data_IF_612227838390
#
_entry.id   IF_612227838390
#
_cell.length_a   1.000
_cell.length_b   1.000
_cell.length_c   1.000
_cell.angle_alpha   90.00
_cell.angle_beta   90.00
_cell.angle_gamma   90.00
#
_symmetry.space_group_name_H-M   'P 1'
#
loop_
_entity.id
_entity.type
_entity.pdbx_description
1 polymer ?
#
# COMPACT_ATOMS: atom_id res chain seq x y z
N UNK A 1 -29.88 -1.71 5.18
CA UNK A 1 -28.92 -1.01 6.20
C UNK A 1 -29.94 -0.71 7.53
N UNK A 2 -30.58 -1.63 8.20
CA UNK A 2 -31.31 -1.74 9.23
C UNK A 2 -31.18 -1.55 10.66
N UNK A 3 -29.62 -1.88 10.29
CA UNK A 3 -28.60 -1.95 11.84
C UNK A 3 -27.91 -0.94 11.91
N UNK A 4 -27.45 -0.11 11.05
CA UNK A 4 -26.34 0.78 11.25
C UNK A 4 -26.95 1.97 11.39
N UNK A 5 -26.54 2.77 12.57
CA UNK A 5 -26.49 3.90 13.28
C UNK A 5 -25.22 4.81 12.76
N UNK A 6 -25.72 5.60 12.26
CA UNK A 6 -24.95 6.84 11.90
C UNK A 6 -24.92 7.79 12.28
N UNK A 7 -23.25 8.25 13.62
CA UNK A 7 -23.18 9.46 14.34
C UNK A 7 -22.36 10.44 13.10
N UNK A 8 -22.02 11.41 13.68
CA UNK A 8 -21.16 12.96 12.97
C UNK A 8 -19.38 12.07 13.41
N UNK A 9 -18.08 11.88 12.67
CA UNK A 9 -17.37 11.80 12.55
C UNK A 9 -16.72 12.91 13.42
N UNK A 10 -17.22 13.45 14.30
CA UNK A 10 -16.37 14.15 15.68
C UNK A 10 -16.05 13.62 16.97
N UNK A 11 -14.94 14.26 17.15
CA UNK A 11 -14.70 13.95 18.58
C UNK A 11 -15.40 13.75 19.93
N UNK A 12 -16.36 14.53 19.92
CA UNK A 12 -17.55 14.32 20.81
C UNK A 12 -18.32 13.56 20.67
N UNK A 13 -18.70 13.35 19.89
CA UNK A 13 -19.16 11.67 19.21
C UNK A 13 -18.93 11.02 19.71
N UNK A 14 -17.78 10.83 19.26
CA UNK A 14 -16.80 9.71 19.61
C UNK A 14 -16.67 9.12 20.54
N UNK A 15 -16.35 10.46 21.65
CA UNK A 15 -16.13 10.39 22.98
C UNK A 15 -17.97 10.05 23.65
N UNK A 16 -18.65 10.28 23.34
CA UNK A 16 -20.16 9.90 23.98
C UNK A 16 -20.56 8.60 23.13
N UNK A 17 -19.88 8.22 22.28
CA UNK A 17 -20.22 6.45 21.71
C UNK A 17 -19.64 5.68 22.62
N UNK A 18 -18.34 5.95 23.21
CA UNK A 18 -17.88 5.41 23.74
C UNK A 18 -18.23 5.34 25.47
N UNK A 19 -18.60 6.42 25.89
CA UNK A 19 -19.26 6.57 27.11
C UNK A 19 -20.44 5.55 27.47
N UNK A 20 -21.47 5.55 26.34
CA UNK A 20 -22.69 4.52 26.42
C UNK A 20 -21.79 2.90 26.04
N UNK A 21 -20.89 2.87 25.01
CA UNK A 21 -20.06 1.58 24.69
C UNK A 21 -19.50 1.01 26.34
N UNK A 22 -19.22 1.52 26.66
CA UNK A 22 -18.68 0.89 28.16
C UNK A 22 -19.40 0.08 28.76
N UNK A 23 -20.37 0.23 28.86
CA UNK A 23 -21.75 -0.25 29.60
C UNK A 23 -22.28 -1.19 28.65
N UNK A 24 -22.01 -1.52 27.77
CA UNK A 24 -22.67 -2.83 26.72
C UNK A 24 -22.11 -3.60 26.31
N UNK A 25 -20.58 -2.75 26.11
CA UNK A 25 -19.70 -4.11 26.43
C UNK A 25 -18.82 -4.64 26.76
N UNK A 26 -18.87 -6.08 27.35
CA UNK A 26 -18.55 -6.50 28.40
C UNK A 26 -17.18 -7.48 28.24
N UNK A 27 -16.18 -8.08 29.79
CA UNK A 27 -15.30 -8.19 29.64
C UNK A 27 -15.63 -10.01 29.14
N UNK A 28 -14.81 -10.04 27.57
CA UNK A 28 -15.07 -11.70 26.40
C UNK A 28 -15.49 -10.87 26.00
N UNK A 29 -16.33 -9.65 25.19
CA UNK A 29 -16.74 -9.13 24.42
C UNK A 29 -15.26 -8.66 22.51
N UNK A 30 -15.67 -8.47 21.82
CA UNK A 30 -15.34 -8.20 20.68
C UNK A 30 -15.88 -6.83 20.24
N UNK A 31 -14.79 -5.94 19.76
CA UNK A 31 -15.25 -4.79 19.31
C UNK A 31 -13.75 -4.57 17.78
N UNK A 32 -14.53 -4.35 16.29
CA UNK A 32 -13.75 -4.33 15.51
C UNK A 32 -14.13 -2.92 15.19
N UNK A 33 -12.91 -2.26 15.07
CA UNK A 33 -12.91 -0.87 14.49
C UNK A 33 -12.43 -1.20 12.98
N UNK A 34 -13.02 -0.58 11.64
CA UNK A 34 -12.87 -0.32 10.82
C UNK A 34 -12.77 1.09 10.38
N UNK A 35 -11.51 1.61 10.03
CA UNK A 35 -11.33 3.11 9.32
C UNK A 35 -10.86 3.20 8.23
N UNK A 36 -11.59 4.15 7.37
CA UNK A 36 -11.61 4.47 6.01
C UNK A 36 -11.82 5.81 5.88
N UNK A 37 -10.67 6.61 5.93
CA UNK A 37 -10.31 8.24 5.57
C UNK A 37 -9.43 8.70 5.51
N UNK A 38 -8.79 9.70 5.31
CA UNK A 38 -7.82 10.18 5.14
C UNK A 38 -6.85 10.35 6.62
N UNK A 39 -5.57 9.87 6.43
CA UNK A 39 -4.88 9.72 7.22
C UNK A 39 -3.51 11.12 7.27
N UNK A 40 -3.20 11.01 8.22
CA UNK A 40 -1.76 12.58 8.56
C UNK A 40 -0.67 11.53 9.10
N UNK A 41 0.38 11.89 8.96
CA UNK A 41 1.96 11.52 9.73
C UNK A 41 2.27 12.00 11.31
N UNK A 42 1.02 12.24 11.59
CA UNK A 42 0.99 13.42 12.70
C UNK A 42 2.19 14.32 13.11
N UNK A 43 1.72 15.63 13.75
CA UNK A 43 2.73 16.43 14.90
C UNK A 43 4.36 16.20 15.40
N UNK A 44 4.49 15.15 15.60
CA UNK A 44 5.88 14.89 16.68
C UNK A 44 6.51 13.30 15.65
N UNK A 45 6.39 12.71 14.92
CA UNK A 45 6.95 12.32 13.81
C UNK A 45 6.28 10.62 13.86
N UNK A 46 6.78 9.96 13.33
CA UNK A 46 6.27 8.01 13.05
C UNK A 46 5.71 7.80 14.77
N UNK A 47 4.68 7.23 14.69
CA UNK A 47 3.74 7.05 15.89
C UNK A 47 2.76 7.93 16.26
N UNK A 48 2.93 8.97 15.74
CA UNK A 48 1.90 10.39 16.21
C UNK A 48 1.15 10.18 15.30
N UNK A 49 0.58 9.32 14.25
CA UNK A 49 -0.44 9.46 13.54
C UNK A 49 -1.79 9.77 13.64
N UNK A 50 -2.14 10.37 12.51
CA UNK A 50 -3.88 10.83 13.16
C UNK A 50 -4.96 9.94 11.68
N UNK A 51 -6.30 10.24 12.44
CA UNK A 51 -7.53 9.74 11.85
C UNK A 51 -7.70 11.15 11.61
N UNK A 52 -8.44 11.55 10.23
CA UNK A 52 -8.83 12.55 9.68
C UNK A 52 -10.19 12.39 10.41
N UNK A 53 -10.74 13.71 10.67
CA UNK A 53 -12.40 13.73 11.48
C UNK A 53 -13.13 14.61 11.05
N UNK A 54 -14.49 15.03 11.07
CA UNK A 54 -15.05 16.48 10.44
C UNK A 54 -14.35 17.91 10.82
N UNK A 55 -13.48 18.53 10.48
CA UNK A 55 -13.06 19.54 10.55
C UNK A 55 -11.91 19.02 12.08
N UNK A 56 -11.66 17.86 12.36
CA UNK A 56 -10.69 17.78 13.38
C UNK A 56 -10.37 16.50 13.32
N UNK A 57 -8.79 15.66 14.26
CA UNK A 57 -7.78 15.21 13.93
C UNK A 57 -8.36 14.50 15.31
N UNK A 58 -8.44 13.13 15.13
CA UNK A 58 -7.82 12.02 16.33
C UNK A 58 -6.94 11.20 15.96
N UNK A 59 -5.82 11.62 17.43
CA UNK A 59 -4.30 10.98 17.15
C UNK A 59 -4.71 9.22 17.99
N UNK A 60 -3.14 8.97 17.56
CA UNK A 60 -3.09 7.85 18.12
C UNK A 60 -2.85 7.54 19.60
N UNK A 61 -3.07 8.68 20.36
CA UNK A 61 -2.91 8.40 21.91
C UNK A 61 -4.22 9.09 21.84
N UNK A 62 -5.38 10.14 21.66
CA UNK A 62 -6.52 10.18 21.87
C UNK A 62 -7.46 8.96 21.34
N UNK A 63 -6.97 8.13 20.21
CA UNK A 63 -7.93 6.82 20.57
C UNK A 63 -7.38 5.42 21.75
N UNK A 64 -6.37 5.64 21.52
CA UNK A 64 -5.94 4.96 22.90
C UNK A 64 -6.86 5.22 24.26
N UNK A 65 -7.18 6.42 24.32
CA UNK A 65 -7.85 7.11 25.85
C UNK A 65 -9.40 7.01 25.57
N UNK A 66 -9.93 6.42 24.39
CA UNK A 66 -11.23 6.24 24.20
C UNK A 66 -10.88 4.59 24.32
N UNK A 67 -10.03 3.79 23.76
CA UNK A 67 -10.04 2.45 24.39
C UNK A 67 -9.98 2.29 25.51
N UNK A 68 -9.32 2.99 26.33
CA UNK A 68 -8.75 2.72 27.35
C UNK A 68 -9.89 2.43 28.60
N UNK A 69 -11.49 3.40 27.88
CA UNK A 69 -12.55 2.92 28.72
C UNK A 69 -13.70 1.60 28.73
N UNK A 70 -12.81 1.26 27.76
CA UNK A 70 -13.57 -0.33 27.66
C UNK A 70 -13.48 -1.28 28.88
N UNK A 71 -13.93 -2.33 29.09
CA UNK A 71 -13.68 -2.97 30.54
C UNK A 71 -12.22 -3.49 30.04
N UNK A 72 -11.44 -4.09 31.03
CA UNK A 72 -10.51 -5.30 30.28
C UNK A 72 -10.55 -6.61 30.06
N UNK A 73 -10.16 -7.29 29.35
CA UNK A 73 -10.55 -8.60 28.80
C UNK A 73 -11.45 -8.26 27.19
N UNK A 74 -11.78 -6.62 26.79
CA UNK A 74 -12.57 -6.55 26.26
C UNK A 74 -11.41 -6.69 24.74
N UNK A 75 -11.89 -7.49 23.66
CA UNK A 75 -10.94 -7.71 22.72
C UNK A 75 -10.99 -6.78 21.36
N UNK A 76 -10.42 -5.61 21.19
CA UNK A 76 -10.44 -4.81 20.60
C UNK A 76 -9.63 -4.97 19.04
N UNK A 77 -10.41 -5.28 18.10
CA UNK A 77 -9.34 -5.45 16.74
C UNK A 77 -9.78 -4.19 15.81
N UNK A 78 -7.93 -3.36 15.10
CA UNK A 78 -8.73 -2.25 14.28
C UNK A 78 -8.26 -2.39 13.12
N UNK A 79 -8.88 -2.28 12.12
CA UNK A 79 -8.82 -2.55 10.40
C UNK A 79 -8.43 -1.07 9.94
N UNK A 80 -7.21 -0.42 9.76
CA UNK A 80 -6.80 1.20 8.67
C UNK A 80 -6.86 0.91 7.74
N UNK A 81 -7.28 1.26 6.73
CA UNK A 81 -7.48 1.91 5.33
C UNK A 81 -7.04 2.92 5.27
N UNK A 82 -6.33 3.70 5.61
CA UNK A 82 -5.96 4.94 5.46
C UNK A 82 -4.16 5.43 5.40
N UNK A 83 -3.76 6.62 5.09
CA UNK A 83 -2.59 7.09 4.55
C UNK A 83 -2.06 7.01 6.37
N UNK A 84 -0.71 6.43 6.34
CA UNK A 84 0.55 6.95 7.97
C UNK A 84 -0.54 5.14 8.88
N UNK A 85 -1.58 4.81 8.44
CA UNK A 85 -2.16 3.48 9.23
C UNK A 85 -1.05 2.87 9.95
N UNK A 86 -0.01 2.17 10.14
CA UNK A 86 1.15 1.80 10.51
C UNK A 86 1.45 2.30 11.92
N UNK A 87 1.34 4.11 12.11
CA UNK A 87 1.41 4.54 13.61
C UNK A 87 0.84 4.02 14.83
N UNK A 88 -0.66 3.38 14.00
CA UNK A 88 -1.50 2.67 14.88
C UNK A 88 -1.45 1.74 15.61
N UNK A 89 -0.30 0.87 14.96
CA UNK A 89 -0.16 -0.40 15.65
C UNK A 89 0.41 -0.40 17.01
N UNK A 90 0.86 1.08 17.50
CA UNK A 90 1.34 0.97 18.65
C UNK A 90 -0.10 1.12 19.75
N UNK A 91 -0.90 1.25 19.42
CA UNK A 91 -2.15 0.80 20.08
C UNK A 91 -2.33 -0.24 20.69
N UNK A 92 -1.71 -1.69 20.46
CA UNK A 92 -1.09 -2.98 21.29
C UNK A 92 -0.26 -2.29 21.97
N UNK A 93 0.32 -1.69 23.06
CA UNK A 93 0.30 -1.18 24.38
C UNK A 93 -0.49 -0.69 25.01
N UNK A 94 -1.01 -1.86 26.17
CA UNK A 94 -2.37 -1.08 26.73
C UNK A 94 -1.13 -0.41 28.31
N UNK A 95 -2.20 0.75 28.45
CA UNK A 95 -0.68 1.56 29.27
C UNK A 95 0.38 1.78 29.15
N UNK A 96 1.06 2.07 27.44
CA UNK A 96 1.55 2.90 27.04
C UNK A 96 3.11 1.61 26.75
N UNK A 97 4.02 2.18 26.24
CA UNK A 97 5.31 1.31 25.97
C UNK A 97 6.49 0.64 26.79
N UNK A 98 6.59 1.04 27.45
CA UNK A 98 7.25 0.23 28.94
C UNK A 98 6.53 -1.17 29.03
N UNK A 99 5.24 -1.63 29.14
CA UNK A 99 5.03 -2.65 29.45
C UNK A 99 4.67 -3.71 28.19
N UNK A 100 4.84 -5.22 28.20
CA UNK A 100 4.84 -6.41 26.92
C UNK A 100 3.38 -5.75 26.39
N UNK A 101 2.68 -5.73 25.25
CA UNK A 101 1.24 -5.67 24.47
C UNK A 101 0.18 -6.97 25.59
N UNK A 102 -0.68 -6.89 26.23
CA UNK A 102 -1.76 -7.69 26.80
C UNK A 102 -2.25 -8.73 25.88
N UNK A 103 -2.69 -8.03 24.48
CA UNK A 103 -3.37 -8.52 23.65
C UNK A 103 -4.89 -8.41 23.96
N UNK A 104 -4.93 -7.32 24.13
CA UNK A 104 -6.69 -6.67 23.96
C UNK A 104 -6.90 -5.82 22.74
N UNK A 105 -5.80 -5.34 23.08
CA UNK A 105 -5.77 -4.61 21.35
C UNK A 105 -4.78 -5.54 20.46
N UNK A 106 -5.19 -4.89 18.97
CA UNK A 106 -4.95 -5.74 17.74
C UNK A 106 -5.07 -4.69 16.86
N UNK A 107 -4.12 -5.19 15.85
CA UNK A 107 -4.50 -4.05 14.07
C UNK A 107 -3.88 -4.88 13.11
N UNK A 108 -4.24 -4.22 12.01
CA UNK A 108 -4.03 -4.73 10.48
C UNK A 108 -4.18 -3.33 9.89
N UNK A 109 -3.28 -2.70 9.16
CA UNK A 109 -2.26 -1.70 8.46
C UNK A 109 -2.46 -1.72 6.92
N UNK A 110 -3.24 -0.78 6.19
CA UNK A 110 -2.86 -0.82 4.78
C UNK A 110 -1.46 -0.66 4.52
N UNK A 111 -0.62 0.37 5.56
CA UNK A 111 0.77 0.60 4.55
C UNK A 111 1.55 0.70 6.18
N UNK A 112 2.89 1.07 6.06
CA UNK A 112 3.90 1.52 7.76
C UNK A 112 3.00 3.03 7.84
N UNK A 113 4.08 3.32 8.95
CA UNK A 113 3.75 4.72 9.73
C UNK A 113 4.50 6.17 8.83
N UNK A 114 5.20 5.69 7.72
CA UNK A 114 6.13 6.94 7.55
C UNK A 114 5.29 6.69 5.70
N UNK A 115 4.32 5.95 5.26
CA UNK A 115 3.92 5.98 3.75
C UNK A 115 2.58 6.39 4.06
N UNK A 116 2.40 6.66 2.89
CA UNK A 116 0.99 6.93 2.35
C UNK A 116 -0.38 5.93 1.41
N UNK A 117 -1.31 5.78 1.58
CA UNK A 117 -2.32 4.47 1.42
C UNK A 117 -3.05 5.03 0.03
N UNK A 118 -2.97 3.56 -0.85
CA UNK A 118 -3.37 3.69 -1.91
C UNK A 118 -4.96 3.40 -1.88
N UNK A 119 -6.05 3.66 -2.65
CA UNK A 119 -7.37 3.18 -2.54
C UNK A 119 -8.13 4.51 -1.88
N UNK A 120 -7.28 5.44 -1.05
CA UNK A 120 -8.09 6.22 -0.66
C UNK A 120 -8.32 8.02 -1.74
N UNK A 121 -8.15 8.39 -2.35
CA UNK A 121 -8.16 9.34 -3.65
C UNK A 121 -8.70 8.56 -5.25
N UNK A 122 -8.94 9.71 -5.74
CA UNK A 122 -9.75 9.93 -7.05
C UNK A 122 -8.26 9.39 -7.80
N UNK A 123 -7.04 9.32 -7.49
CA UNK A 123 -5.95 8.54 -8.54
C UNK A 123 -6.23 7.15 -9.00
N UNK A 124 -7.31 6.34 -8.68
CA UNK A 124 -7.98 5.32 -9.62
C UNK A 124 -9.04 5.98 -10.27
N UNK A 125 -9.07 7.17 -10.56
CA UNK A 125 -10.20 7.60 -11.73
C UNK A 125 -10.83 6.55 -12.45
N UNK A 126 -10.14 5.44 -13.45
CA UNK A 126 -10.15 4.66 -14.02
C UNK A 126 -10.35 3.17 -13.71
N UNK A 127 -9.93 3.27 -12.22
CA UNK A 127 -10.10 1.81 -11.37
C UNK A 127 -10.61 1.90 -10.09
N UNK A 128 -12.14 1.41 -10.24
CA UNK A 128 -13.11 1.19 -9.19
C UNK A 128 -12.68 0.00 -8.45
N UNK A 129 -12.68 0.07 -7.23
CA UNK A 129 -12.61 -0.73 -5.88
C UNK A 129 -11.06 -1.08 -5.83
N UNK A 130 -10.15 -0.12 -5.65
CA UNK A 130 -8.65 -0.40 -5.28
C UNK A 130 -8.26 0.33 -4.13
N UNK A 131 -7.79 -0.40 -3.29
CA UNK A 131 -6.63 -0.39 -2.04
C UNK A 131 -7.31 -0.78 -0.97
N UNK A 132 -6.92 -1.25 -0.19
CA UNK A 132 -6.71 -1.88 1.24
C UNK A 132 -7.88 -2.36 1.72
N UNK A 133 -8.58 -1.56 1.87
CA UNK A 133 -9.98 -1.49 2.29
C UNK A 133 -11.17 -2.79 1.45
N UNK A 134 -10.80 -2.49 0.13
CA UNK A 134 -11.95 -3.34 -0.44
C UNK A 134 -11.34 -4.73 -0.87
N UNK A 135 -9.69 -4.71 -1.24
CA UNK A 135 -9.16 -6.27 -0.41
C UNK A 135 -9.11 -7.28 0.21
N UNK A 136 -9.31 -6.10 1.41
CA UNK A 136 -9.56 -7.06 2.74
C UNK A 136 -11.25 -7.25 3.00
N UNK A 137 -12.06 -6.19 2.72
CA UNK A 137 -13.20 -6.72 2.60
C UNK A 137 -13.64 -8.25 1.45
N UNK A 138 -13.07 -7.91 0.60
CA UNK A 138 -13.64 -9.31 -0.14
C UNK A 138 -12.58 -10.72 0.03
N UNK A 139 -11.62 -10.22 0.76
CA UNK A 139 -11.04 -11.98 1.57
C UNK A 139 -11.53 -12.20 2.61
N UNK A 140 -12.10 -11.11 3.36
CA UNK A 140 -13.39 -11.46 4.07
C UNK A 140 -14.22 -11.98 4.14
N UNK A 141 -14.83 -12.10 3.04
CA UNK A 141 -16.16 -13.14 1.90
C UNK A 141 -15.86 -14.34 2.35
N UNK A 142 -14.43 -14.95 1.80
CA UNK A 142 -13.71 -16.16 1.28
C UNK A 142 -12.88 -16.60 2.89
N UNK A 143 -12.01 -15.98 3.87
CA UNK A 143 -11.72 -16.08 4.78
C UNK A 143 -12.36 -16.10 5.98
N UNK A 144 -11.75 -17.17 7.06
CA UNK A 144 -12.50 -17.23 8.36
C UNK A 144 -12.29 -16.27 9.25
N UNK A 145 -11.04 -15.84 9.18
CA UNK A 145 -10.31 -14.76 10.25
C UNK A 145 -9.74 -13.53 9.57
N UNK A 146 -9.89 -12.26 10.45
CA UNK A 146 -8.78 -10.99 9.67
C UNK A 146 -7.50 -11.26 9.30
N UNK A 147 -6.69 -12.15 10.10
CA UNK A 147 -5.78 -12.82 9.96
C UNK A 147 -5.60 -13.08 8.24
N UNK A 148 -6.65 -14.19 8.08
CA UNK A 148 -6.23 -14.61 6.87
C UNK A 148 -6.77 -14.28 5.91
N UNK A 149 -7.87 -13.53 6.08
CA UNK A 149 -7.78 -12.25 4.86
C UNK A 149 -6.80 -11.62 4.84
N UNK A 150 -6.22 -10.65 5.71
CA UNK A 150 -4.53 -9.74 5.52
C UNK A 150 -4.00 -10.36 5.07
N UNK A 151 -3.37 -12.09 5.19
CA UNK A 151 -2.18 -12.65 4.70
C UNK A 151 -2.57 -12.55 2.89
N UNK A 152 -4.03 -12.74 2.44
CA UNK A 152 -4.78 -13.05 0.89
C UNK A 152 -3.95 -11.71 0.49
N UNK A 153 -5.09 -10.52 1.42
CA UNK A 153 -4.52 -9.01 0.70
C UNK A 153 -3.00 -8.94 0.14
N UNK A 154 -1.59 -9.38 1.56
CA UNK A 154 -0.31 -8.89 1.18
C UNK A 154 -0.17 -9.81 -0.13
N UNK A 155 -0.37 -11.10 -0.75
CA UNK A 155 -0.24 -11.68 -2.06
C UNK A 155 -0.98 -11.00 -2.93
N UNK A 156 -2.16 -10.44 -3.11
CA UNK A 156 -2.94 -10.05 -4.41
C UNK A 156 -3.19 -8.22 -4.44
N UNK A 157 -2.95 -7.79 -3.59
CA UNK A 157 -2.68 -6.54 -3.33
C UNK A 157 -1.81 -5.73 -4.51
N UNK A 158 -2.40 -5.29 -5.77
CA UNK A 158 -2.08 -5.13 -6.91
C UNK A 158 -1.92 -3.36 -6.92
N UNK A 159 -1.92 -2.40 -5.48
CA UNK A 159 -1.44 -1.19 -4.75
C UNK A 159 0.14 -1.25 -4.66
N UNK A 160 0.70 0.10 -4.76
CA UNK A 160 1.82 0.13 -3.71
C UNK A 160 2.16 0.41 -2.31
N UNK A 161 0.52 -0.07 -1.85
CA UNK A 161 0.66 -0.46 -0.29
C UNK A 161 1.55 -1.74 0.73
N UNK A 162 1.80 -1.24 1.30
CA UNK A 162 2.75 -1.67 1.88
C UNK A 162 1.83 -2.55 3.68
N UNK A 163 0.94 -4.00 3.66
CA UNK A 163 0.49 -3.91 4.35
C UNK A 163 1.27 -4.66 5.66
N UNK A 164 0.66 -4.24 6.63
CA UNK A 164 1.05 -4.80 8.13
C UNK A 164 0.34 -5.01 9.47
N UNK A 165 0.53 -5.87 10.19
CA UNK A 165 -0.23 -6.13 11.64
C UNK A 165 0.56 -5.83 12.28
N UNK A 166 -0.06 -5.88 13.65
CA UNK A 166 0.52 -5.80 15.35
C UNK A 166 1.61 -6.89 15.52
N UNK A 167 1.35 -7.95 15.74
CA UNK A 167 2.83 -8.78 15.37
C UNK A 167 3.89 -8.75 14.80
N UNK A 168 3.90 -8.02 13.15
CA UNK A 168 4.75 -7.85 12.61
C UNK A 168 5.38 -6.70 12.92
N UNK A 169 4.84 -5.40 13.68
CA UNK A 169 5.41 -4.01 14.36
C UNK A 169 5.83 -4.78 15.39
N UNK A 170 5.49 -5.48 16.39
CA UNK A 170 5.85 -5.82 17.50
C UNK A 170 7.25 -6.49 17.44
N UNK A 171 7.59 -7.46 16.28
CA UNK A 171 8.94 -8.34 15.81
C UNK A 171 9.17 -7.41 15.31
N UNK A 172 9.47 -6.80 14.50
CA UNK A 172 10.19 -5.86 13.92
C UNK A 172 11.25 -5.07 15.21
N UNK A 173 10.25 -4.24 15.86
CA UNK A 173 10.73 -3.83 16.87
C UNK A 173 11.78 -4.48 18.12
N UNK A 174 11.47 -5.57 17.95
CA UNK A 174 12.08 -6.48 18.88
C UNK A 174 13.97 -6.87 18.55
N UNK A 175 13.59 -7.01 17.26
CA UNK A 175 15.05 -7.46 16.76
C UNK A 175 15.62 -5.87 16.38
N UNK A 176 15.19 -4.55 16.38
CA UNK A 176 15.69 -2.93 16.32
C UNK A 176 16.23 -2.91 17.55
N UNK A 177 15.95 -3.59 18.74
CA UNK A 177 15.90 -3.60 20.40
C UNK A 177 17.05 -4.41 20.37
N UNK A 178 17.28 -5.88 20.00
CA UNK A 178 18.35 -6.27 20.12
C UNK A 178 19.25 -6.16 19.42
N UNK A 179 19.45 -5.66 18.12
CA UNK A 179 20.52 -5.03 17.28
C UNK A 179 20.61 -3.94 17.81
N UNK A 180 20.37 -2.93 18.48
CA UNK A 180 20.74 -1.59 19.06
C UNK A 180 21.40 -2.72 20.33
N UNK A 181 21.05 -3.70 21.26
CA UNK A 181 21.99 -3.81 22.42
C UNK A 181 22.99 -4.30 21.98
N UNK A 182 23.20 -5.54 20.74
CA UNK A 182 23.98 -5.91 20.60
C UNK A 182 25.06 -5.26 19.49
N UNK A 183 24.76 -3.62 19.34
CA UNK A 183 26.22 -2.60 18.17
C UNK A 183 25.77 -3.06 16.82
N UNK A 184 24.74 -3.76 16.34
CA UNK A 184 24.82 -4.61 15.07
C UNK A 184 23.63 -3.85 14.49
N UNK A 185 24.01 -3.57 12.88
CA UNK A 185 22.70 -3.33 11.60
C UNK A 185 21.60 -4.37 12.34
N UNK A 186 20.13 -3.98 12.03
CA UNK A 186 19.15 -5.02 12.18
C UNK A 186 18.82 -5.81 11.13
N UNK A 187 19.17 -5.18 9.94
CA UNK A 187 19.20 -6.67 8.66
C UNK A 187 20.31 -7.63 8.63
N UNK A 188 21.41 -7.26 9.34
CA UNK A 188 22.40 -8.04 9.58
C UNK A 188 21.98 -8.73 10.04
N UNK A 189 21.26 -8.53 11.58
CA UNK A 189 20.80 -9.74 12.41
C UNK A 189 20.05 -10.29 12.34
N UNK A 190 19.21 -9.95 11.75
CA UNK A 190 17.52 -10.67 10.87
C UNK A 190 18.13 -11.94 10.05
N UNK A 191 19.09 -11.24 8.83
CA UNK A 191 19.71 -12.19 7.83
C UNK A 191 20.38 -13.25 8.97
N UNK A 192 21.42 -13.34 9.66
CA UNK A 192 21.71 -14.10 10.97
C UNK A 192 21.08 -14.99 11.43
N UNK A 193 19.67 -14.45 11.88
CA UNK A 193 18.58 -15.37 12.83
C UNK A 193 18.04 -16.09 10.82
N UNK A 194 17.81 -15.31 10.04
CA UNK A 194 17.10 -16.50 8.82
C UNK A 194 17.92 -17.96 8.66
N UNK A 195 19.00 -17.56 8.46
CA UNK A 195 20.48 -18.60 8.14
C UNK A 195 20.05 -19.89 9.31
N UNK A 196 19.48 -19.27 10.75
CA UNK A 196 19.67 -20.62 11.52
C UNK A 196 17.96 -21.08 11.19
N UNK A 197 16.85 -20.45 11.07
CA UNK A 197 15.80 -20.80 10.91
C UNK A 197 15.50 -21.54 9.62
N UNK A 198 16.40 -21.18 8.63
CA UNK A 198 16.39 -22.13 7.23
C UNK A 198 17.14 -23.53 7.44
N UNK A 199 17.98 -23.65 8.23
CA UNK A 199 18.17 -25.25 8.78
C UNK A 199 17.86 -26.12 9.23
N UNK A 200 16.79 -25.53 9.45
CA UNK A 200 14.49 -26.08 9.25
C UNK A 200 13.69 -25.51 8.80
N UNK A 201 14.05 -25.99 7.26
CA UNK A 201 13.37 -25.07 6.32
C UNK A 201 11.38 -25.50 6.22
N UNK A 202 11.57 -26.89 7.03
CA UNK A 202 10.29 -27.60 7.14
C UNK A 202 9.41 -26.98 7.96
N UNK A 203 10.16 -26.26 8.92
CA UNK A 203 9.74 -25.65 10.45
C UNK A 203 8.73 -24.72 9.47
N UNK A 204 9.54 -23.98 8.76
CA UNK A 204 8.84 -22.44 7.92
C UNK A 204 8.21 -22.43 6.41
N UNK A 205 7.52 -23.52 6.40
CA UNK A 205 7.24 -23.95 4.87
C UNK A 205 6.02 -22.95 5.00
N UNK A 206 5.35 -23.00 6.02
CA UNK A 206 4.20 -21.65 5.68
C UNK A 206 4.74 -20.00 5.54
N UNK A 207 5.55 -19.93 6.02
CA UNK A 207 6.17 -18.15 5.36
C UNK A 207 6.66 -18.33 4.36
N UNK A 208 7.59 -19.86 3.80
CA UNK A 208 8.43 -19.73 2.66
C UNK A 208 7.18 -19.80 1.08
N UNK A 209 6.23 -20.32 1.29
CA UNK A 209 5.36 -20.47 0.67
C UNK A 209 4.76 -18.70 0.35
N UNK A 210 4.29 -18.31 1.77
CA UNK A 210 3.94 -17.06 1.29
C UNK A 210 5.20 -15.94 0.17
N UNK A 211 6.15 -16.07 0.41
CA UNK A 211 7.44 -15.44 -0.46
C UNK A 211 7.37 -16.02 -1.82
N UNK A 212 6.64 -17.09 -2.23
CA UNK A 212 7.01 -17.69 -3.32
C UNK A 212 5.63 -17.06 -3.99
N UNK A 213 4.58 -17.16 -3.14
CA UNK A 213 3.14 -16.93 -4.06
C UNK A 213 3.16 -15.43 -4.10
N UNK A 214 3.94 -14.51 -3.05
CA UNK A 214 4.07 -13.37 -3.63
C UNK A 214 4.89 -13.03 -4.91
N UNK A 215 6.46 -13.53 -5.08
CA UNK A 215 6.87 -13.90 -5.95
C UNK A 215 6.61 -14.73 -7.34
N UNK A 216 5.28 -15.45 -7.35
CA UNK A 216 4.67 -15.68 -8.82
C UNK A 216 3.62 -14.31 -9.02
N UNK A 217 2.90 -13.77 -7.79
CA UNK A 217 1.53 -13.14 -8.09
C UNK A 217 2.14 -12.00 -9.39
N UNK A 218 3.30 -11.54 -8.47
CA UNK A 218 3.96 -10.25 -8.98
C UNK A 218 5.08 -10.60 -10.06
N UNK A 219 5.39 -11.64 -10.60
CA UNK A 219 5.93 -11.99 -11.72
C UNK A 219 7.43 -11.81 -11.09
N UNK A 220 7.82 -11.84 -10.09
CA UNK A 220 9.05 -10.76 -9.94
C UNK A 220 9.84 -11.91 -8.62
N UNK A 221 10.99 -11.57 -8.06
CA UNK A 221 12.06 -12.19 -7.42
C UNK A 221 11.78 -12.90 -5.84
N UNK A 222 11.63 -14.04 -5.54
CA UNK A 222 11.55 -14.76 -4.19
C UNK A 222 12.61 -15.00 -3.45
N UNK A 223 12.88 -13.65 -2.21
CA UNK A 223 13.88 -13.97 -1.59
C UNK A 223 13.58 -14.75 -0.08
N UNK A 224 15.24 -15.18 0.16
CA UNK A 224 15.49 -16.21 1.55
C UNK A 224 16.26 -15.29 2.54
N UNK A 225 16.50 -13.82 2.30
CA UNK A 225 17.27 -12.49 3.25
C UNK A 225 16.74 -11.50 2.72
N UNK A 226 16.88 -10.64 3.86
CA UNK A 226 17.10 -9.31 3.25
C UNK A 226 17.60 -8.77 2.60
N UNK A 227 18.75 -9.05 2.79
CA UNK A 227 20.24 -8.90 1.50
C UNK A 227 19.61 -9.24 -0.01
N UNK A 228 18.95 -10.39 -0.17
CA UNK A 228 18.45 -10.67 -1.38
C UNK A 228 17.16 -9.47 -1.93
N UNK A 229 16.14 -9.09 -0.98
CA UNK A 229 15.39 -7.97 -0.74
C UNK A 229 15.86 -6.77 -1.71
N UNK A 230 16.79 -5.90 -0.53
CA UNK A 230 17.75 -5.06 -0.74
C UNK A 230 18.53 -4.53 -1.96
N UNK A 231 19.04 -6.12 -2.56
CA UNK A 231 18.92 -6.60 -4.02
C UNK A 231 18.44 -5.99 -5.09
N UNK A 232 17.17 -6.58 -4.99
CA UNK A 232 16.40 -6.80 -5.90
C UNK A 232 15.30 -5.37 -5.86
N UNK A 233 15.16 -4.44 -4.97
CA UNK A 233 14.78 -3.40 -4.23
C UNK A 233 15.74 -2.35 -5.06
N UNK A 234 16.63 -2.63 -5.43
CA UNK A 234 17.77 -1.63 -5.56
C UNK A 234 17.56 -1.54 -7.38
N UNK A 235 17.46 -2.66 -8.30
CA UNK A 235 17.07 -2.81 -9.69
C UNK A 235 16.07 -2.34 -9.86
N UNK A 236 14.75 -3.11 -9.03
CA UNK A 236 13.52 -2.36 -9.34
C UNK A 236 13.15 -0.83 -9.38
N UNK A 237 13.70 -0.03 -8.27
CA UNK A 237 14.33 1.34 -8.12
C UNK A 237 14.62 1.75 -9.91
N UNK A 238 15.91 1.53 -9.36
CA UNK A 238 16.68 1.82 -10.97
C UNK A 238 16.31 1.83 -12.17
N UNK A 239 15.13 0.46 -12.49
CA UNK A 239 14.56 0.57 -13.62
C UNK A 239 12.81 1.67 -13.87
N UNK A 240 12.66 1.72 -12.38
CA UNK A 240 11.62 2.34 -12.33
C UNK A 240 12.00 3.70 -12.67
N UNK A 241 12.97 4.43 -12.42
CA UNK A 241 13.31 5.76 -12.47
C UNK A 241 14.09 5.54 -14.13
N UNK A 242 14.21 4.81 -14.56
CA UNK A 242 14.20 4.81 -16.27
C UNK A 242 13.42 5.12 -16.87
N UNK A 243 12.36 4.01 -16.64
CA UNK A 243 10.94 4.40 -17.12
C UNK A 243 10.30 5.07 -17.44
N UNK A 244 10.42 6.22 -15.53
CA UNK A 244 9.90 7.15 -15.24
C UNK A 244 10.29 8.53 -16.51
N UNK A 245 11.37 8.48 -16.34
CA UNK A 245 12.34 9.68 -17.40
C UNK A 245 12.03 9.39 -18.88
N UNK A 246 11.61 7.55 -19.56
CA UNK A 246 11.00 7.22 -20.89
C UNK A 246 9.92 8.34 -20.94
N UNK A 247 8.70 7.73 -19.61
CA UNK A 247 7.37 8.69 -20.20
C UNK A 247 7.77 10.35 -19.90
N UNK A 248 8.20 10.72 -19.07
CA UNK A 248 8.59 11.97 -19.25
C UNK A 248 8.77 12.48 -20.55
N UNK A 249 9.81 12.11 -21.28
CA UNK A 249 10.16 12.09 -22.63
C UNK A 249 8.77 11.55 -23.78
N UNK A 250 8.29 10.55 -23.07
CA UNK A 250 7.07 10.66 -24.06
C UNK A 250 6.17 11.25 -24.06
N UNK A 251 5.89 12.06 -22.85
CA UNK A 251 4.72 12.85 -22.89
C UNK A 251 4.89 14.35 -23.38
N UNK A 252 6.49 14.52 -23.36
CA UNK A 252 7.46 15.80 -23.78
C UNK A 252 6.92 16.19 -25.39
N UNK A 253 7.17 15.08 -25.79
CA UNK A 253 7.32 14.87 -27.18
C UNK A 253 5.60 14.92 -28.01
N UNK A 254 4.83 14.14 -27.28
CA UNK A 254 3.46 14.26 -27.57
C UNK A 254 3.15 15.70 -27.30
N UNK A 255 3.26 16.27 -25.99
CA UNK A 255 3.34 17.86 -26.00
C UNK A 255 3.50 18.50 -27.30
N UNK A 256 4.77 18.50 -27.52
CA UNK A 256 5.08 19.36 -28.89
C UNK A 256 4.66 19.12 -30.13
N UNK A 257 4.07 17.52 -29.79
CA UNK A 257 3.19 17.67 -31.48
C UNK A 257 1.82 18.11 -31.48
N UNK A 258 1.33 18.25 -30.35
CA UNK A 258 -0.60 18.83 -30.09
C UNK A 258 0.08 20.16 -30.28
N UNK A 259 0.87 20.68 -29.67
CA UNK A 259 1.00 22.02 -29.75
C UNK A 259 1.34 22.59 -31.38
N UNK A 260 2.22 21.67 -31.79
CA UNK A 260 2.11 22.11 -33.57
C UNK A 260 1.20 22.01 -34.46
N UNK A 261 0.40 21.00 -34.14
CA UNK A 261 -0.92 20.70 -34.79
C UNK A 261 -1.84 21.80 -34.42
N UNK A 262 -2.17 22.29 -33.25
CA UNK A 262 -2.88 23.35 -32.97
C UNK A 262 -2.34 24.47 -33.60
N UNK A 263 -1.22 24.48 -33.52
CA UNK A 263 -0.53 26.08 -34.13
C UNK A 263 -0.81 25.60 -35.63
N UNK A 264 -0.62 24.84 -36.32
CA UNK A 264 -1.29 24.58 -37.90
C UNK A 264 -2.70 24.99 -38.18
N UNK A 265 -3.53 24.24 -36.78
CA UNK A 265 -4.73 24.47 -36.84
C UNK A 265 -5.15 26.02 -37.17
N UNK A 266 -4.72 26.48 -36.11
CA UNK A 266 -5.11 27.68 -35.97
C UNK A 266 -4.57 29.09 -36.97
N UNK A 267 -3.72 28.42 -38.04
CA UNK A 267 -3.35 29.08 -38.98
C UNK A 267 -4.21 29.15 -40.11
N UNK A 268 -5.08 27.82 -40.46
CA UNK A 268 -5.44 27.29 -41.22
C UNK A 268 -7.26 27.62 -41.15
N UNK A 269 -6.90 27.95 -39.51
CA UNK A 269 -9.09 28.50 -39.57
C UNK A 269 -8.73 29.66 -38.03
N UNK A 270 -8.20 31.08 -39.05
CA UNK A 270 -8.42 32.17 -38.11
C UNK A 270 -9.67 32.57 -37.20
N UNK A 271 -10.61 31.90 -37.46
CA UNK A 271 -11.81 32.23 -36.67
C UNK A 271 -11.27 31.60 -35.59
N UNK A 272 -11.29 30.96 -35.00
CA UNK A 272 -10.70 30.14 -33.77
C UNK A 272 -9.88 30.86 -32.94
N UNK A 273 -9.28 32.08 -33.56
CA UNK A 273 -8.07 32.68 -32.69
C UNK A 273 -9.11 34.07 -31.62
N UNK A 274 -10.30 34.13 -32.22
CA UNK A 274 -10.80 35.13 -31.64
C UNK A 274 -12.21 34.41 -30.75
N UNK A 275 -12.13 33.37 -31.26
CA UNK A 275 -13.66 32.54 -30.31
C UNK A 275 -12.33 32.11 -29.08
N UNK A 276 -11.41 31.32 -29.47
CA UNK A 276 -10.74 30.84 -28.02
C UNK A 276 -9.99 31.88 -26.87
N UNK A 277 -10.17 32.92 -27.48
CA UNK A 277 -9.50 34.28 -26.56
C UNK A 277 -10.07 34.12 -25.31
N UNK A 278 -9.06 33.62 -24.19
CA UNK A 278 -9.44 33.54 -22.76
C UNK A 278 -10.00 34.34 -21.99
N UNK A 279 -10.05 35.76 -22.49
CA UNK A 279 -10.76 36.71 -22.02
C UNK A 279 -12.73 36.51 -22.67
N UNK A 280 -12.29 36.37 -23.22
CA UNK A 280 -13.59 36.37 -23.91
C UNK A 280 -14.56 34.89 -24.01
N UNK A 281 -14.01 34.07 -23.45
CA UNK A 281 -14.40 32.72 -23.12
C UNK A 281 -14.21 32.20 -21.65
N UNK A 282 -13.93 32.87 -20.78
CA UNK A 282 -14.17 33.14 -19.02
C UNK A 282 -15.39 33.86 -19.11
N UNK A 283 -15.98 34.81 -20.07
CA UNK A 283 -17.07 35.79 -19.71
C UNK A 283 -18.25 34.83 -20.28
N UNK A 284 -18.11 33.48 -20.71
CA UNK A 284 -19.09 32.85 -21.29
C UNK A 284 -19.47 31.84 -20.41
N UNK A 285 -21.58 31.87 -20.25
CA UNK A 285 -21.96 31.06 -19.22
C UNK A 285 -21.74 29.48 -19.46
N UNK A 286 -21.63 28.63 -18.46
CA UNK A 286 -21.14 27.23 -18.30
C UNK A 286 -21.70 26.40 -19.67
N UNK A 287 -22.77 26.85 -20.31
CA UNK A 287 -23.80 25.95 -21.40
C UNK A 287 -23.14 26.44 -22.79
N UNK A 288 -22.85 28.24 -22.80
CA UNK A 288 -22.25 28.38 -23.97
C UNK A 288 -20.67 27.99 -24.32
N UNK A 289 -20.10 28.22 -23.41
CA UNK A 289 -18.47 27.71 -22.93
C UNK A 289 -18.16 26.21 -23.61
N UNK A 290 -19.22 25.23 -23.22
CA UNK A 290 -19.43 23.97 -23.40
C UNK A 290 -19.83 23.67 -25.06
N UNK A 291 -20.83 24.66 -25.68
CA UNK A 291 -20.66 24.68 -27.06
C UNK A 291 -19.90 25.14 -27.96
N UNK A 292 -19.38 25.90 -27.33
CA UNK A 292 -17.77 26.69 -28.53
C UNK A 292 -17.08 25.25 -28.35
N UNK A 293 -16.84 24.75 -27.16
CA UNK A 293 -15.70 23.70 -27.15
C UNK A 293 -16.00 22.00 -27.87
N UNK A 294 -17.18 22.00 -27.76
CA UNK A 294 -18.13 20.87 -28.62
C UNK A 294 -17.25 21.55 -30.71
N UNK A 295 -18.02 22.80 -30.54
CA UNK A 295 -17.73 23.04 -32.16
C UNK A 295 -16.09 23.02 -32.00
N UNK A 296 -15.52 23.68 -31.33
CA UNK A 296 -13.82 23.20 -31.60
C UNK A 296 -13.61 22.03 -31.79
N UNK A 297 -13.67 21.24 -31.26
CA UNK A 297 -13.21 19.67 -31.18
C UNK A 297 -13.85 19.06 -32.56
N UNK A 298 -14.95 19.49 -32.69
CA UNK A 298 -15.35 18.93 -34.30
C UNK A 298 -14.84 19.47 -35.58
N UNK A 299 -14.20 20.08 -35.43
CA UNK A 299 -13.12 20.99 -36.53
C UNK A 299 -12.04 20.38 -36.33
N UNK A 300 -11.48 20.29 -35.30
CA UNK A 300 -9.80 20.19 -34.92
C UNK A 300 -10.06 18.59 -35.29
N UNK A 301 -11.01 17.79 -34.94
CA UNK A 301 -10.79 16.49 -34.68
C UNK A 301 -10.52 15.59 -36.10
N UNK A 302 -10.99 15.98 -37.71
CA UNK A 302 -10.73 16.10 -38.97
C UNK A 302 -9.78 16.49 -38.97
N UNK A 303 -9.36 16.94 -38.81
CA UNK A 303 -7.94 18.64 -39.35
C UNK A 303 -6.92 17.69 -39.12
N UNK A 304 -6.77 17.25 -37.01
CA UNK A 304 -6.13 16.55 -36.58
C UNK A 304 -5.84 15.11 -37.12
N UNK A 305 -6.86 14.42 -37.81
CA UNK A 305 -6.67 12.67 -38.54
C UNK A 305 -5.87 13.10 -39.85
N UNK A 306 -6.39 14.49 -40.65
CA UNK A 306 -5.89 14.46 -41.66
C UNK A 306 -4.43 14.65 -42.05
N UNK A 307 -3.68 14.99 -40.38
CA UNK A 307 -2.80 15.49 -40.21
C UNK A 307 -1.40 14.76 -40.77
N UNK A 308 -0.13 14.89 -41.20
CA UNK A 308 0.98 14.12 -41.19
C UNK A 308 1.39 13.57 -39.68
N UNK A 309 1.44 14.44 -39.00
CA UNK A 309 1.76 14.22 -37.42
C UNK A 309 0.80 13.71 -36.77
N UNK A 310 -0.92 12.67 -37.17
CA UNK A 310 -1.28 11.91 -36.16
C UNK A 310 -0.95 10.74 -36.29
N UNK A 311 -0.44 9.72 -37.00
CA UNK A 311 0.02 8.46 -36.85
C UNK A 311 1.66 9.16 -35.71
N UNK A 312 2.30 9.98 -35.86
CA UNK A 312 3.22 10.26 -34.68
C UNK A 312 2.19 10.74 -33.19
N UNK A 313 1.94 11.10 -33.56
CA UNK A 313 1.21 11.19 -31.89
C UNK A 313 0.14 10.61 -31.22
N UNK A 314 -0.30 9.39 -32.08
CA UNK A 314 -0.86 7.77 -31.33
C UNK A 314 0.25 6.73 -31.33
N UNK A 315 1.44 6.96 -31.84
CA UNK A 315 2.40 5.97 -31.56
C UNK A 315 3.32 6.57 -30.25
N UNK A 316 3.25 8.11 -30.02
CA UNK A 316 3.94 8.82 -28.65
C UNK A 316 2.65 8.24 -27.35
N UNK A 317 1.58 8.40 -27.62
CA UNK A 317 0.37 8.34 -26.85
C UNK A 317 0.62 7.29 -26.39
N UNK A 318 0.86 5.86 -27.07
CA UNK A 318 0.88 4.23 -27.19
C UNK A 318 2.34 3.98 -26.29
N UNK A 319 3.10 4.85 -26.69
CA UNK A 319 4.62 4.96 -26.24
C UNK A 319 4.84 4.73 -24.29
N UNK A 320 3.80 6.11 -24.58
CA UNK A 320 3.23 6.55 -22.75
C UNK A 320 2.07 5.94 -22.04
N UNK A 321 1.10 5.51 -22.81
CA UNK A 321 0.35 4.92 -22.01
C UNK A 321 1.04 3.44 -21.38
N UNK A 322 2.08 2.75 -22.64
CA UNK A 322 2.50 1.20 -21.75
C UNK A 322 3.68 1.64 -20.78
N UNK A 323 4.12 2.88 -21.01
CA UNK A 323 5.46 3.20 -20.27
C UNK A 323 5.12 3.64 -18.60
N UNK A 324 3.40 3.84 -18.56
CA UNK A 324 3.09 4.69 -17.47
C UNK A 324 2.28 2.80 -16.61
N UNK A 325 1.82 2.28 -17.55
CA UNK A 325 1.52 1.06 -16.97
C UNK A 325 2.34 -0.08 -16.24
N UNK A 326 3.70 0.02 -16.99
CA UNK A 326 4.83 -0.39 -16.63
C UNK A 326 5.66 0.08 -15.48
N UNK A 327 5.74 1.30 -14.96
CA UNK A 327 6.04 2.10 -14.27
C UNK A 327 5.03 2.07 -13.25
N UNK A 328 3.80 1.57 -13.49
CA UNK A 328 3.18 1.71 -11.94
C UNK A 328 3.54 0.03 -11.63
N UNK A 329 3.43 -0.88 -12.66
CA UNK A 329 3.85 -2.65 -12.31
C UNK A 329 5.34 -2.39 -11.58
N UNK A 330 6.06 -1.45 -11.13
CA UNK A 330 7.72 -1.51 -11.12
C UNK A 330 7.31 -1.06 -9.57
N UNK A 331 5.91 0.00 -8.80
CA UNK A 331 6.22 0.33 -8.11
C UNK A 331 5.32 -0.88 -7.22
N UNK A 332 4.36 -1.46 -7.76
CA UNK A 332 3.57 -2.14 -7.03
C UNK A 332 4.92 -3.56 -6.44
N UNK A 333 5.62 -4.26 -7.52
CA UNK A 333 6.64 -5.09 -7.07
C UNK A 333 7.71 -4.34 -6.57
N UNK A 334 8.26 -3.01 -6.32
CA UNK A 334 8.84 -2.19 -4.63
C UNK A 334 8.20 -2.72 -3.40
N UNK A 335 6.69 -2.53 -3.91
CA UNK A 335 6.02 -2.42 -2.53
C UNK A 335 5.81 -4.70 -2.28
N UNK A 336 5.91 -4.98 -3.48
CA UNK A 336 6.09 -6.33 -3.05
C UNK A 336 6.79 -7.12 -2.41
N UNK A 337 8.14 -6.34 -2.94
CA UNK A 337 9.10 -6.57 -2.09
C UNK A 337 9.83 -6.49 -0.57
N UNK A 338 8.94 -5.02 -0.03
CA UNK A 338 8.73 -4.81 1.13
C UNK A 338 7.78 -5.30 1.66
N UNK A 339 6.81 -6.43 1.23
CA UNK A 339 5.85 -7.21 2.15
C UNK A 339 6.62 -8.50 2.14
N UNK A 340 7.31 -8.84 1.41
CA UNK A 340 8.54 -10.14 1.66
C UNK A 340 9.65 -9.95 2.50
N UNK A 341 9.78 -8.67 2.95
CA UNK A 341 10.38 -8.03 3.69
C UNK A 341 9.78 -8.17 5.45
N UNK A 342 8.84 -7.80 5.06
CA UNK A 342 7.83 -7.58 6.57
C UNK A 342 7.71 -9.31 7.07
N UNK A 343 7.59 -10.13 6.16
CA UNK A 343 7.62 -11.55 6.19
C UNK A 343 8.84 -12.37 6.58
N UNK A 344 10.25 -11.80 6.13
CA UNK A 344 11.36 -12.26 6.85
C UNK A 344 11.99 -12.13 7.94
N UNK A 345 11.65 -10.55 8.14
CA UNK A 345 11.57 -9.49 9.40
C UNK A 345 10.69 -10.64 10.53
N UNK A 346 9.12 -10.95 10.41
CA UNK A 346 8.51 -11.70 11.23
C UNK A 346 9.28 -13.02 11.69
N UNK A 347 9.81 -13.57 10.47
CA UNK A 347 10.60 -15.34 10.84
C UNK A 347 11.58 -14.74 11.47
N UNK A 348 12.26 -14.00 11.55
CA UNK A 348 13.71 -13.23 11.79
C UNK A 348 13.27 -12.98 13.56
N UNK A 349 12.42 -12.13 13.76
CA UNK A 349 12.04 -12.07 14.87
C UNK A 349 11.38 -13.46 16.17
N UNK A 350 10.52 -14.11 15.23
CA UNK A 350 10.68 -15.74 15.76
C UNK A 350 11.70 -16.57 16.01
N UNK A 351 12.37 -16.59 15.33
CA UNK A 351 13.72 -17.04 15.79
C UNK A 351 14.53 -16.16 16.62
N UNK A 352 14.62 -15.30 16.92
CA UNK A 352 15.13 -14.73 17.95
C UNK A 352 14.41 -14.93 19.55
N UNK A 353 13.17 -15.07 19.64
CA UNK A 353 12.19 -15.23 20.38
C UNK A 353 12.84 -17.26 20.74
N UNK A 354 13.03 -17.78 19.44
CA UNK A 354 13.28 -19.31 20.11
C UNK A 354 15.07 -19.49 20.49
N UNK A 355 15.12 -18.50 20.39
CA UNK A 355 17.22 -18.75 20.68
C UNK A 355 17.21 -19.00 22.21
N UNK A 356 17.86 -20.10 22.62
CA UNK A 356 18.20 -20.46 24.64
C UNK A 356 19.21 -20.29 24.83
N UNK A 357 19.48 -18.85 25.77
CA UNK A 357 20.64 -19.37 26.12
C UNK A 357 21.47 -20.43 27.28
N UNK A 358 22.18 -20.85 27.40
CA UNK A 358 22.47 -22.41 28.14
C UNK A 358 22.64 -22.04 29.33
N UNK A 359 22.50 -21.19 29.86
CA UNK A 359 21.84 -20.44 31.38
C UNK A 359 20.69 -19.75 31.61
N UNK A 360 19.99 -20.57 32.42
CA UNK A 360 18.93 -19.38 32.69
C UNK A 360 19.32 -18.04 33.42
N UNK A 361 19.17 -16.93 32.24
CA UNK A 361 19.45 -15.60 32.36
C UNK A 361 18.26 -14.62 32.35
N UNK A 362 18.29 -13.51 32.96
CA UNK A 362 17.27 -12.13 32.82
C UNK A 362 16.96 -12.35 31.04
N UNK A 363 17.96 -12.75 30.26
CA UNK A 363 17.46 -12.65 28.72
C UNK A 363 16.32 -13.68 28.71
N UNK A 364 16.74 -14.58 28.99
CA UNK A 364 15.57 -16.22 28.44
C UNK A 364 14.07 -15.68 29.23
N UNK A 365 14.05 -15.22 30.73
CA UNK A 365 12.83 -14.46 31.08
C UNK A 365 12.49 -13.50 30.10
N UNK A 366 12.85 -12.45 30.11
CA UNK A 366 12.20 -11.62 29.26
C UNK A 366 12.06 -11.96 27.37
N UNK A 367 12.71 -13.04 27.28
CA UNK A 367 12.33 -13.83 25.76
C UNK A 367 10.73 -14.63 26.01
N UNK A 368 10.84 -15.32 27.19
CA UNK A 368 9.84 -15.64 27.60
C UNK A 368 8.55 -14.94 27.66
N UNK A 369 8.72 -13.67 28.24
CA UNK A 369 7.36 -12.68 28.69
C UNK A 369 7.29 -11.92 27.18
N UNK A 370 8.61 -12.37 26.08
CA UNK A 370 8.11 -11.58 25.04
C UNK A 370 7.52 -12.17 23.97
N UNK A 371 7.29 -14.00 24.28
CA UNK A 371 6.88 -14.85 23.12
C UNK A 371 5.43 -14.52 23.94
N UNK A 372 4.96 -14.61 25.36
CA UNK A 372 3.53 -14.52 25.45
C UNK A 372 2.78 -13.85 25.05
N UNK A 373 3.37 -12.52 24.71
CA UNK A 373 2.73 -11.36 24.49
C UNK A 373 2.74 -11.38 22.85
N UNK A 374 3.63 -12.16 21.88
CA UNK A 374 3.42 -12.71 20.84
C UNK A 374 2.10 -13.35 20.67
N UNK A 375 2.45 -14.28 21.77
CA UNK A 375 0.87 -14.92 21.57
C UNK A 375 -0.21 -14.57 21.75
N UNK A 376 -0.22 -13.65 22.36
CA UNK A 376 -1.17 -12.71 22.96
C UNK A 376 -2.03 -12.02 21.52
N UNK A 377 -1.54 -11.57 20.94
CA UNK A 377 -1.00 -10.75 19.52
C UNK A 377 -2.00 -11.38 18.11
N UNK A 378 -1.51 -12.72 18.72
CA UNK A 378 -1.57 -13.22 17.65
C UNK A 378 -3.06 -13.92 17.73
N UNK A 379 -3.44 -14.25 18.83
CA UNK A 379 -4.48 -14.73 19.60
C UNK A 379 -5.60 -13.51 18.84
N UNK A 380 -5.46 -12.22 19.68
CA UNK A 380 -6.13 -10.98 19.14
C UNK A 380 -6.30 -11.13 17.53
N UNK A 381 -5.78 -10.81 16.67
CA UNK A 381 -5.42 -11.22 15.04
C UNK A 381 -6.47 -12.04 14.60
N UNK A 382 -6.43 -13.26 15.21
CA UNK A 382 -7.19 -14.03 15.11
C UNK A 382 -8.62 -13.63 14.94
N UNK A 383 -9.22 -12.60 15.09
CA UNK A 383 -10.84 -12.54 15.10
C UNK A 383 -11.53 -13.03 14.13
N UNK A 384 -12.19 -13.83 14.54
CA UNK A 384 -13.02 -14.29 13.35
C UNK A 384 -14.70 -13.31 13.48
N UNK A 385 -15.12 -12.47 12.48
CA UNK A 385 -16.04 -11.71 12.08
C UNK A 385 -18.13 -12.42 12.48
N UNK A 386 -17.71 -13.81 12.33
CA UNK A 386 -18.38 -15.10 12.33
C UNK A 386 -19.08 -14.95 10.99
N UNK A 387 -20.21 -16.05 11.15
CA UNK A 387 -20.62 -16.42 9.76
C UNK A 387 -21.32 -14.89 9.05
N UNK A 388 -20.57 -14.81 7.62
CA UNK A 388 -21.51 -13.72 6.98
C UNK A 388 -22.89 -14.07 6.15
N UNK A 389 -23.65 -13.78 6.05
CA UNK A 389 -24.94 -14.80 5.79
C UNK A 389 -24.89 -14.50 3.91
N UNK A 390 -25.45 -15.43 3.65
CA UNK A 390 -25.03 -16.42 2.44
C UNK A 390 -24.63 -15.61 1.10
N UNK A 391 -23.34 -15.57 1.22
CA UNK A 391 -22.77 -15.46 -0.01
C UNK A 391 -23.33 -14.62 -1.22
N UNK A 392 -23.83 -13.88 -1.50
CA UNK A 392 -23.56 -13.05 -2.88
C UNK A 392 -22.92 -13.32 -3.47
N UNK A 393 -23.02 -14.52 -4.32
CA UNK A 393 -22.04 -14.42 -5.35
C UNK A 393 -21.93 -13.46 -6.33
N UNK A 394 -21.61 -12.96 -6.16
CA UNK A 394 -21.10 -11.97 -7.27
C UNK A 394 -19.61 -12.58 -7.17
N UNK A 395 -19.51 -13.29 -8.40
CA UNK A 395 -18.20 -13.15 -9.04
C UNK A 395 -18.00 -11.93 -9.58
N UNK A 396 -17.01 -11.60 -8.31
CA UNK A 396 -16.05 -11.02 -8.62
C UNK A 396 -14.84 -11.90 -9.12
N UNK A 397 -14.84 -11.80 -10.20
CA UNK A 397 -13.58 -11.77 -10.95
C UNK A 397 -12.26 -12.20 -10.01
N UNK A 398 -11.84 -12.30 -8.94
CA UNK A 398 -10.35 -12.37 -8.08
C UNK A 398 -9.33 -12.91 -8.91
N UNK A 399 -9.23 -13.77 -10.19
CA UNK A 399 -8.32 -14.06 -11.06
C UNK A 399 -7.92 -12.32 -11.53
N UNK A 400 -7.73 -11.56 -10.76
CA UNK A 400 -6.54 -10.28 -11.40
C UNK A 400 -5.41 -11.05 -11.61
N UNK A 401 -4.77 -10.56 -12.84
CA UNK A 401 -4.02 -11.38 -13.57
C UNK A 401 -3.22 -11.47 -13.19
N UNK A 402 -2.16 -12.51 -12.89
CA UNK A 402 -0.71 -12.32 -12.32
C UNK A 402 0.05 -11.46 -12.98
N UNK A 403 0.73 -10.43 -12.80
CA UNK A 403 1.44 -9.58 -13.18
C UNK A 403 2.32 -10.29 -14.66
N UNK A 404 2.78 -9.59 -15.37
CA UNK A 404 3.75 -10.21 -16.62
C UNK A 404 4.91 -10.74 -15.52
N UNK A 405 5.73 -11.51 -16.50
CA UNK A 405 6.92 -11.75 -15.79
C UNK A 405 8.12 -10.75 -15.77
N UNK A 406 8.81 -10.62 -14.79
CA UNK A 406 9.64 -9.07 -14.52
C UNK A 406 10.37 -8.65 -15.70
N UNK A 407 10.96 -9.89 -16.89
CA UNK A 407 11.89 -9.97 -17.64
C UNK A 407 11.12 -9.24 -19.14
N UNK A 408 9.71 -9.34 -19.26
CA UNK A 408 8.52 -8.79 -19.95
C UNK A 408 8.79 -7.32 -20.02
N UNK A 409 8.49 -6.40 -18.79
CA UNK A 409 8.96 -5.13 -18.27
C UNK A 409 10.38 -4.83 -18.40
N UNK A 410 11.36 -5.74 -18.22
CA UNK A 410 13.01 -5.25 -18.93
C UNK A 410 12.86 -5.28 -20.50
N UNK A 411 12.20 -6.26 -21.67
CA UNK A 411 12.14 -5.82 -22.41
C UNK A 411 11.19 -5.16 -23.04
N UNK A 412 10.42 -4.39 -22.56
CA UNK A 412 9.49 -3.48 -22.57
C UNK A 412 10.18 -1.60 -22.52
N UNK A 413 10.88 -1.72 -21.29
CA UNK A 413 12.01 -0.58 -20.99
C UNK A 413 12.74 -0.53 -22.21
N UNK A 414 13.72 -1.51 -23.05
CA UNK A 414 14.36 -1.13 -23.75
C UNK A 414 13.89 -1.13 -25.24
N UNK A 415 12.06 -1.51 -25.64
CA UNK A 415 11.92 -1.11 -26.73
C UNK A 415 11.14 0.50 -26.31
N UNK A 416 10.77 0.64 -25.19
CA UNK A 416 10.23 2.23 -25.00
C UNK A 416 11.33 3.13 -24.82
N UNK A 417 12.58 2.78 -25.23
CA UNK A 417 14.11 3.69 -24.93
C UNK A 417 13.59 4.79 -25.94
N UNK A 418 13.40 6.16 -26.32
CA UNK A 418 13.73 7.05 -26.71
C UNK A 418 14.70 7.11 -28.05
N UNK A 419 14.01 6.55 -28.64
CA UNK A 419 14.77 6.71 -29.85
C UNK A 419 15.61 8.22 -30.83
N UNK A 420 15.71 8.61 -30.01
CA UNK A 420 15.97 10.57 -31.29
C UNK A 420 17.34 10.03 -31.77
N UNK A 421 16.89 10.57 -33.32
CA UNK A 421 17.94 9.89 -34.38
C UNK A 421 17.77 8.92 -35.02
N UNK A 422 17.10 8.01 -34.64
CA UNK A 422 17.96 6.45 -35.08
C UNK A 422 18.92 5.67 -34.65
N UNK A 423 19.66 6.54 -33.47
CA UNK A 423 20.60 5.76 -33.07
C UNK A 423 20.29 5.07 -32.10
N UNK A 424 20.27 3.47 -31.94
CA UNK A 424 20.12 2.70 -30.76
C UNK A 424 21.46 2.60 -29.86
N UNK A 425 21.60 3.44 -28.73
CA UNK A 425 22.45 3.34 -28.20
C UNK A 425 22.82 1.96 -27.33
N UNK A 426 23.17 0.81 -27.62
CA UNK A 426 23.66 -0.64 -27.36
C UNK A 426 24.50 -0.77 -26.35
N UNK A 427 23.97 -1.35 -24.94
CA UNK A 427 24.68 -1.00 -23.61
C UNK A 427 25.91 -1.73 -23.87
N UNK A 428 27.53 -0.66 -23.47
CA UNK A 428 28.54 -1.02 -23.36
C UNK A 428 28.92 -2.12 -22.57
N UNK A 429 29.20 -3.40 -23.45
CA UNK A 429 29.34 -4.43 -22.75
C UNK A 429 30.74 -4.40 -21.97
N UNK A 430 30.57 -4.76 -20.96
CA UNK A 430 31.68 -5.30 -19.69
C UNK A 430 32.60 -6.30 -20.13
N UNK A 431 33.76 -6.16 -21.18
CA UNK A 431 34.72 -6.55 -21.57
C UNK A 431 35.88 -6.14 -20.91
N UNK A 432 36.07 -6.78 -19.75
CA UNK A 432 37.30 -7.02 -19.29
C UNK A 432 37.20 -7.14 -17.71
#
# INVERSE_FOLDING_TARGET
>A
WRAVKLHPARLADLRQWFDAAQREILPGDRLLVFVTDHGGPGRSGPGSGTISLWHEQLTVRELRLLLDRLAPKVQVVTVMSQCYSGAFADLMYDGGASAPPSGNTCGFFATTADDKAYGCYPEGQDRDRVGYAFELIDALNRQSTVTQAHDQVMQSDSTPDRPRRTSDAYLSRLLSDEARARGTDRDDLADSLLKTAWRDAAAWEPDIRRLDAIGEAFGTFSPRSLREVKSGEQDLVRRADELKTYLDRWNAVSLEVKESLLRAFAASHPVWRDQLDPRAVEQLPPDQRAAVVARFLDELHPFARQSDLWPKMERFRAAASKASEASWRFEVRKAAAERMRTILLTVAGRELLTAVDDRRSPRDEARAAQRQALDALVQCEALSPGDLPAKSVATVSTARASFPPLSDDIDLLQQLQPSWLGVRYAPMSSNA
#
